data_IF_881103393604
#
_entry.id   IF_881103393604
#
_cell.length_a   1.000
_cell.length_b   1.000
_cell.length_c   1.000
_cell.angle_alpha   90.00
_cell.angle_beta   90.00
_cell.angle_gamma   90.00
#
_symmetry.space_group_name_H-M   'P 1'
#
loop_
_entity.id
_entity.type
_entity.pdbx_description
1 polymer ?
#
# COMPACT_ATOMS: atom_id res chain seq x y z
N UNK A 1 18.29 15.51 1.60
CA UNK A 1 16.69 14.68 2.13
C UNK A 1 15.78 15.68 1.72
N UNK A 2 14.84 15.59 0.61
CA UNK A 2 13.92 16.34 0.93
C UNK A 2 12.55 17.11 1.91
N UNK A 3 12.43 18.22 1.92
CA UNK A 3 11.33 18.49 2.77
C UNK A 3 10.04 18.94 2.34
N UNK A 4 9.12 18.53 2.70
CA UNK A 4 8.00 18.93 2.63
C UNK A 4 7.12 19.81 3.74
N UNK A 5 6.51 21.16 3.61
CA UNK A 5 5.70 21.60 4.25
C UNK A 5 3.95 21.60 4.02
N UNK A 6 3.29 20.69 4.64
CA UNK A 6 1.60 20.97 4.39
C UNK A 6 0.86 21.95 5.02
N UNK A 7 0.15 22.63 4.27
CA UNK A 7 -0.72 23.75 4.94
C UNK A 7 -2.20 23.08 5.88
N UNK A 8 -2.70 21.99 5.61
CA UNK A 8 -3.48 20.67 6.17
C UNK A 8 -3.42 19.74 6.75
N UNK A 9 -3.72 18.83 7.14
CA UNK A 9 -3.75 17.89 7.27
C UNK A 9 -4.31 16.95 6.15
N UNK A 10 -4.98 17.11 5.59
CA UNK A 10 -5.83 16.96 4.43
C UNK A 10 -4.59 16.79 3.03
N UNK A 11 -3.88 18.00 3.19
CA UNK A 11 -2.28 17.28 1.94
C UNK A 11 -1.18 16.83 2.39
N UNK A 12 -1.33 16.27 3.97
CA UNK A 12 -0.45 15.50 4.34
C UNK A 12 -0.87 13.98 3.69
N UNK A 13 -2.63 13.90 4.21
CA UNK A 13 -3.48 12.27 3.77
C UNK A 13 -3.20 11.97 2.59
N UNK A 14 -3.08 13.15 1.52
CA UNK A 14 -3.17 12.77 0.34
C UNK A 14 -1.79 12.65 -0.63
N UNK A 15 -1.28 13.08 -0.17
CA UNK A 15 0.23 12.76 -0.34
C UNK A 15 1.15 11.48 0.22
N UNK A 16 0.46 11.31 1.36
CA UNK A 16 0.92 10.07 1.72
C UNK A 16 0.30 9.18 1.66
N UNK A 17 -1.01 9.12 0.80
CA UNK A 17 -1.93 7.91 0.24
C UNK A 17 -0.84 7.94 -1.36
N UNK A 18 -0.70 8.74 -2.15
CA UNK A 18 -0.06 8.64 -3.23
C UNK A 18 1.49 8.24 -3.17
N UNK A 19 2.34 8.22 -2.14
CA UNK A 19 3.31 7.21 -1.36
C UNK A 19 3.30 6.15 -1.61
N UNK A 20 2.24 5.89 -0.20
CA UNK A 20 1.25 4.46 -0.24
C UNK A 20 1.06 3.22 -1.39
N UNK A 21 0.04 4.00 -2.68
CA UNK A 21 -0.46 3.72 -3.71
C UNK A 21 1.01 3.17 -4.56
N UNK A 22 2.00 4.06 -4.69
CA UNK A 22 3.04 3.95 -5.27
C UNK A 22 3.96 2.84 -5.26
N UNK A 23 4.37 2.64 -3.67
CA UNK A 23 4.76 1.77 -3.18
C UNK A 23 4.33 0.52 -3.50
N UNK A 24 2.65 0.19 -3.10
CA UNK A 24 1.94 -1.18 -2.78
C UNK A 24 1.99 -1.73 -4.27
N UNK A 25 2.18 -0.80 -5.22
CA UNK A 25 1.30 -0.93 -6.43
C UNK A 25 2.12 -0.90 -7.78
N UNK A 26 2.81 -0.35 -7.77
CA UNK A 26 4.14 0.42 -9.21
C UNK A 26 5.18 -0.27 -9.39
N UNK A 27 5.70 -1.40 -8.41
CA UNK A 27 6.73 -2.05 -8.95
C UNK A 27 6.45 -3.56 -8.16
N UNK A 28 6.50 -5.10 -9.43
CA UNK A 28 7.11 -6.13 -8.92
C UNK A 28 8.29 -6.03 -8.32
N UNK A 29 8.48 -7.01 -6.86
CA UNK A 29 9.62 -6.74 -6.69
C UNK A 29 10.23 -8.67 -6.65
N UNK A 30 11.77 -8.76 -6.84
CA UNK A 30 12.30 -9.97 -7.57
C UNK A 30 12.35 -10.70 -6.29
N UNK A 31 12.61 -9.93 -5.08
CA UNK A 31 12.87 -10.87 -3.58
C UNK A 31 11.09 -11.09 -2.98
N UNK A 32 10.21 -10.66 -4.10
CA UNK A 32 8.80 -11.64 -3.53
C UNK A 32 7.91 -12.32 -4.96
N UNK A 33 9.07 -12.89 -4.99
CA UNK A 33 8.80 -13.87 -6.28
C UNK A 33 8.15 -12.57 -7.83
N UNK A 34 8.00 -11.72 -7.70
CA UNK A 34 7.86 -10.93 -9.05
C UNK A 34 6.09 -10.08 -8.12
N UNK A 35 5.58 -10.34 -7.23
CA UNK A 35 5.08 -10.02 -6.80
C UNK A 35 4.99 -8.03 -6.42
N UNK A 36 3.82 -7.34 -6.92
CA UNK A 36 3.81 -6.44 -5.61
C UNK A 36 3.78 -6.50 -4.24
N UNK A 37 4.09 -5.35 -3.38
CA UNK A 37 4.19 -5.86 -1.92
C UNK A 37 2.38 -5.99 -1.61
N UNK A 38 1.58 -5.31 -2.26
CA UNK A 38 0.01 -5.53 -2.33
C UNK A 38 -0.24 -6.80 -2.05
N UNK A 39 0.12 -7.29 -3.52
CA UNK A 39 -0.24 -8.95 -3.76
C UNK A 39 0.38 -9.44 -3.27
N UNK A 40 2.01 -9.68 -2.55
CA UNK A 40 2.33 -10.64 -1.60
C UNK A 40 1.46 -10.56 -0.28
N UNK A 41 0.92 -9.27 0.35
CA UNK A 41 0.07 -9.17 1.69
C UNK A 41 -0.96 -9.61 1.51
N UNK A 42 -1.77 -9.62 0.85
CA UNK A 42 -3.00 -10.44 0.32
C UNK A 42 -2.54 -11.94 -0.22
N UNK A 43 -1.77 -12.52 -0.20
CA UNK A 43 -1.21 -13.58 -0.80
C UNK A 43 -0.98 -14.25 0.99
N UNK A 44 -0.42 -13.64 1.84
CA UNK A 44 -0.23 -14.16 2.73
C UNK A 44 -1.40 -14.00 4.00
N UNK A 45 -2.45 -12.87 3.53
CA UNK A 45 -3.62 -12.99 4.64
C UNK A 45 -4.80 -14.51 3.71
N UNK A 46 -4.06 -14.65 2.16
CA UNK A 46 -4.95 -15.81 1.91
C UNK A 46 -4.68 -16.82 3.00
N UNK A 47 -3.55 -16.86 3.25
CA UNK A 47 -2.40 -18.50 3.60
C UNK A 47 -2.82 -18.48 5.03
N UNK A 48 -2.51 -17.68 5.57
CA UNK A 48 -2.71 -17.29 7.41
C UNK A 48 -3.50 -15.68 7.40
N UNK A 49 -4.73 -16.08 7.64
CA UNK A 49 -5.71 -14.86 8.07
C UNK A 49 -5.53 -14.35 9.17
N UNK A 50 -5.26 -15.21 10.45
CA UNK A 50 -5.50 -15.10 12.26
C UNK A 50 -4.16 -14.10 11.99
N UNK A 51 -2.98 -13.56 11.37
CA UNK A 51 -1.87 -13.35 11.41
C UNK A 51 -2.13 -11.73 11.10
N UNK A 52 -3.37 -11.59 10.80
CA UNK A 52 -3.59 -10.07 10.29
C UNK A 52 -5.17 -9.88 11.02
N UNK A 53 -5.44 -8.39 11.47
CA UNK A 53 -6.24 -7.51 12.20
C UNK A 53 -7.46 -7.56 10.88
N UNK A 54 -7.13 -7.28 9.79
CA UNK A 54 -7.99 -6.74 8.56
C UNK A 54 -7.30 -7.30 7.48
N UNK A 55 -8.62 -7.40 6.99
CA UNK A 55 -8.42 -8.10 5.36
C UNK A 55 -8.04 -6.86 4.54
N UNK A 56 -7.10 -7.16 3.76
CA UNK A 56 -6.51 -6.28 3.31
C UNK A 56 -7.42 -5.79 2.04
N UNK A 57 -8.40 -6.75 1.48
CA UNK A 57 -9.17 -6.24 0.29
C UNK A 57 -9.58 -5.03 0.49
N UNK A 58 -10.38 -5.02 1.97
CA UNK A 58 -11.20 -3.94 2.23
C UNK A 58 -10.79 -2.52 1.93
N UNK A 59 -9.42 -2.09 2.21
CA UNK A 59 -8.41 -1.14 2.40
C UNK A 59 -8.13 -0.31 1.43
N UNK A 60 -7.84 -1.36 0.11
CA UNK A 60 -7.36 -0.66 -0.64
C UNK A 60 -8.19 -0.32 -2.57
N UNK A 61 -9.10 0.86 -2.12
CA UNK A 61 -9.56 1.34 -3.11
C UNK A 61 -8.59 0.91 -4.19
N UNK A 62 -8.49 0.25 -5.64
CA UNK A 62 -7.55 -0.23 -6.62
C UNK A 62 -7.09 1.39 -7.05
N UNK A 63 -6.50 1.48 -7.80
CA UNK A 63 -5.93 3.04 -8.89
C UNK A 63 -6.36 3.93 -9.34
N UNK A 64 -7.63 3.32 -8.81
CA UNK A 64 -8.59 4.36 -9.45
C UNK A 64 -9.65 4.71 -8.80
N UNK A 65 -9.17 5.87 -7.78
CA UNK A 65 -10.75 6.94 -7.56
C UNK A 65 -9.68 8.36 -7.28
#
# INVERSE_FOLDING_TARGET
VKRYRYSSHDELKAHMQTFLMAYNFARRLKTLKGLTPFEYVCKIWSEDPDRFIINPHHHTVGLNT
#
